data_IF_527721089549
#
_entry.id   IF_527721089549
#
_cell.length_a   1.000
_cell.length_b   1.000
_cell.length_c   1.000
_cell.angle_alpha   90.00
_cell.angle_beta   90.00
_cell.angle_gamma   90.00
#
_symmetry.space_group_name_H-M   'P 1'
#
loop_
_entity.id
_entity.type
_entity.pdbx_description
1 polymer ?
#
# COMPACT_ATOMS: atom_id res chain seq x y z
N UNK A 1 4.57 30.37 17.92
CA UNK A 1 3.39 30.55 18.36
C UNK A 1 2.24 29.19 17.84
N UNK A 2 2.09 29.32 18.99
CA UNK A 2 0.69 27.93 19.14
C UNK A 2 -0.47 28.43 18.72
N UNK A 3 -0.93 27.81 17.20
CA UNK A 3 -2.33 28.53 16.92
C UNK A 3 -3.82 27.85 17.93
N UNK A 4 -3.53 27.43 18.75
CA UNK A 4 -4.66 26.24 19.30
C UNK A 4 -5.37 27.50 20.32
N UNK A 5 -5.80 27.63 20.57
CA UNK A 5 -6.77 28.59 21.77
C UNK A 5 -7.80 27.60 21.83
N UNK A 6 -8.18 26.78 22.50
CA UNK A 6 -9.19 25.67 22.58
C UNK A 6 -10.50 26.01 23.00
N UNK A 7 -11.17 26.49 22.40
CA UNK A 7 -12.70 26.78 22.48
C UNK A 7 -12.97 25.63 22.42
N UNK A 8 -14.23 24.59 22.89
CA UNK A 8 -14.94 23.84 22.35
C UNK A 8 -16.40 24.68 22.13
N UNK A 9 -16.69 25.44 22.56
CA UNK A 9 -17.86 26.07 21.68
C UNK A 9 -17.41 26.72 20.15
N UNK A 10 -16.78 27.56 20.31
CA UNK A 10 -16.14 27.87 19.30
C UNK A 10 -16.31 26.65 17.52
N UNK A 11 -15.27 25.78 17.93
CA UNK A 11 -14.92 24.36 17.46
C UNK A 11 -16.71 23.83 17.04
N UNK A 12 -17.62 23.45 18.25
CA UNK A 12 -18.83 23.45 18.09
C UNK A 12 -19.54 23.90 16.63
N UNK A 13 -19.44 25.39 16.84
CA UNK A 13 -19.73 26.18 15.80
C UNK A 13 -19.50 25.83 14.22
N UNK A 14 -18.01 25.98 14.23
CA UNK A 14 -17.33 25.83 13.18
C UNK A 14 -17.55 24.90 12.28
N UNK A 15 -18.02 23.53 12.90
CA UNK A 15 -18.52 22.29 12.61
C UNK A 15 -20.03 21.74 12.57
N UNK A 16 -20.67 22.97 12.57
CA UNK A 16 -22.04 22.74 12.65
C UNK A 16 -22.50 22.96 11.23
N UNK A 17 -23.73 22.41 10.99
CA UNK A 17 -24.41 22.45 9.64
C UNK A 17 -23.92 23.65 9.01
N UNK A 18 -24.00 24.48 9.60
CA UNK A 18 -24.05 25.66 8.39
C UNK A 18 -22.55 26.66 8.71
N UNK A 19 -21.94 25.47 9.92
CA UNK A 19 -20.30 26.13 9.88
C UNK A 19 -19.34 26.20 9.01
N UNK A 20 -18.01 26.70 8.94
CA UNK A 20 -17.14 26.91 7.87
C UNK A 20 -16.89 25.72 7.69
N UNK A 21 -17.25 24.37 8.59
CA UNK A 21 -16.47 23.40 8.54
C UNK A 21 -17.00 22.08 8.04
N UNK A 22 -18.33 22.33 7.79
CA UNK A 22 -19.65 21.61 7.77
C UNK A 22 -19.32 20.44 6.71
N UNK A 23 -18.65 20.95 5.29
CA UNK A 23 -19.01 19.89 4.52
C UNK A 23 -17.65 19.18 4.29
N UNK A 24 -17.64 17.90 3.74
CA UNK A 24 -16.37 17.50 3.65
C UNK A 24 -15.26 17.89 3.00
N UNK A 25 -15.47 18.98 1.59
CA UNK A 25 -14.42 19.64 1.25
C UNK A 25 -14.02 20.45 2.09
N UNK A 26 -14.64 20.92 2.78
CA UNK A 26 -14.09 22.61 3.47
C UNK A 26 -12.86 21.97 4.50
N UNK A 27 -13.10 20.43 5.04
CA UNK A 27 -12.69 19.82 5.96
C UNK A 27 -11.05 19.17 5.51
N UNK A 28 -11.19 18.86 3.75
CA UNK A 28 -10.36 18.43 3.18
C UNK A 28 -9.50 19.74 2.84
N UNK A 29 -10.02 20.80 2.81
CA UNK A 29 -9.28 22.23 2.02
C UNK A 29 -8.56 22.39 3.53
N UNK A 30 -9.46 22.50 4.42
CA UNK A 30 -8.30 23.28 5.45
C UNK A 30 -7.47 22.48 6.42
N UNK A 31 -7.45 21.15 6.11
CA UNK A 31 -6.39 20.30 6.41
C UNK A 31 -5.00 20.44 5.80
N UNK A 32 -5.53 20.65 4.36
CA UNK A 32 -4.33 20.75 3.41
C UNK A 32 -3.46 22.31 3.68
N UNK A 33 -4.54 23.53 3.68
CA UNK A 33 -4.28 24.94 3.53
C UNK A 33 -3.52 25.28 5.29
N UNK A 34 -3.77 23.89 6.42
CA UNK A 34 -3.19 23.99 7.12
C UNK A 34 -2.02 23.22 7.29
N UNK A 35 -1.67 22.46 6.30
CA UNK A 35 -0.33 21.29 6.15
C UNK A 35 -0.30 20.31 7.03
N UNK A 36 -1.83 20.04 6.97
CA UNK A 36 -1.92 18.43 8.52
C UNK A 36 -1.72 17.65 7.37
N UNK A 37 -2.24 17.46 5.54
CA UNK A 37 -1.97 16.67 4.63
C UNK A 37 -0.88 17.26 3.22
N UNK A 38 -0.31 16.46 2.73
CA UNK A 38 0.37 16.48 1.81
C UNK A 38 -0.43 16.95 0.55
N UNK A 39 -0.01 17.15 -0.76
CA UNK A 39 -0.76 17.27 -1.99
C UNK A 39 -1.10 16.45 -2.34
N UNK A 40 -0.44 14.97 -2.57
CA UNK A 40 -0.91 13.86 -2.95
C UNK A 40 -2.02 13.46 -2.03
N UNK A 41 -1.92 13.52 -0.78
CA UNK A 41 -2.99 12.85 0.06
C UNK A 41 -4.53 13.73 -0.20
N UNK A 42 -4.55 15.03 -0.56
CA UNK A 42 -5.33 16.09 -0.69
C UNK A 42 -5.30 15.78 -2.05
N UNK A 43 -5.00 15.32 -3.05
CA UNK A 43 -5.25 14.89 -4.63
C UNK A 43 -6.17 13.58 -4.71
N UNK A 44 -5.58 12.67 -3.64
CA UNK A 44 -5.86 10.96 -3.67
C UNK A 44 -7.60 11.51 -2.92
N UNK A 45 -7.77 12.50 -2.05
CA UNK A 45 -8.81 12.31 -1.27
C UNK A 45 -9.86 12.88 -2.67
N UNK A 46 -9.32 14.10 -2.85
CA UNK A 46 -10.62 14.80 -4.65
C UNK A 46 -11.12 13.17 -5.29
N UNK A 47 -9.78 12.65 -5.70
CA UNK A 47 -10.13 11.75 -6.51
C UNK A 47 -11.48 10.86 -6.08
N UNK A 48 -10.82 10.37 -4.74
CA UNK A 48 -12.33 9.58 -3.71
C UNK A 48 -13.81 9.68 -3.85
N UNK A 49 -13.45 11.19 -3.30
CA UNK A 49 -14.85 11.41 -3.66
C UNK A 49 -15.78 11.78 -5.00
N UNK A 50 -14.76 11.59 -6.30
CA UNK A 50 -15.16 11.04 -7.23
C UNK A 50 -16.12 9.97 -7.39
N UNK A 51 -15.11 9.04 -6.88
CA UNK A 51 -15.27 7.55 -6.86
C UNK A 51 -16.48 7.74 -6.17
N UNK A 52 -16.90 7.84 -5.25
CA UNK A 52 -17.60 8.15 -4.29
C UNK A 52 -19.25 8.59 -4.90
N UNK A 53 -18.80 9.66 -5.39
CA UNK A 53 -20.05 10.66 -6.46
C UNK A 53 -20.60 9.52 -7.37
N UNK A 54 -19.73 8.76 -7.90
CA UNK A 54 -20.02 7.93 -9.44
C UNK A 54 -21.01 6.83 -8.95
N UNK A 55 -20.27 6.14 -7.82
CA UNK A 55 -20.95 5.12 -6.66
C UNK A 55 -22.48 5.91 -6.01
N UNK A 56 -22.76 7.09 -6.10
CA UNK A 56 -23.96 7.12 -5.21
C UNK A 56 -24.81 7.76 -6.11
N UNK A 57 -24.34 7.92 -7.86
CA UNK A 57 -25.36 8.62 -8.63
C UNK A 57 -25.47 7.52 -9.59
N UNK A 58 -25.13 6.01 -9.28
CA UNK A 58 -25.34 5.12 -10.36
C UNK A 58 -26.47 4.03 -9.78
N UNK A 59 -27.23 3.74 -11.20
CA UNK A 59 -29.01 2.88 -10.58
C UNK A 59 -28.35 1.69 -11.16
N UNK A 60 -27.23 1.14 -11.92
CA UNK A 60 -26.40 0.30 -12.23
C UNK A 60 -25.66 -0.44 -11.23
N UNK A 61 -25.26 -1.72 -11.08
CA UNK A 61 -24.35 -2.25 -10.20
C UNK A 61 -22.76 -1.81 -10.73
N UNK A 62 -22.04 -0.60 -10.31
CA UNK A 62 -20.74 -0.71 -10.28
C UNK A 62 -19.90 -1.50 -9.41
N UNK A 63 -19.06 -1.44 -9.92
CA UNK A 63 -17.57 -2.58 -9.58
C UNK A 63 -16.78 -1.73 -9.83
N UNK A 64 -15.75 -1.59 -8.35
CA UNK A 64 -14.25 -1.27 -8.42
C UNK A 64 -13.29 -1.55 -10.03
N UNK A 65 -14.23 -2.83 -10.09
CA UNK A 65 -13.47 -3.05 -11.75
C UNK A 65 -14.11 -2.67 -12.60
N UNK A 66 -14.66 -1.61 -12.84
CA UNK A 66 -15.85 -0.78 -14.08
C UNK A 66 -15.08 0.17 -14.65
N UNK A 67 -14.55 0.31 -16.46
CA UNK A 67 -13.16 0.86 -16.47
C UNK A 67 -12.98 2.58 -15.87
N UNK A 68 -14.06 3.21 -15.76
CA UNK A 68 -14.22 4.35 -15.66
C UNK A 68 -13.29 4.32 -13.79
N UNK A 69 -13.92 3.69 -13.12
CA UNK A 69 -13.45 3.11 -11.91
C UNK A 69 -12.06 3.00 -11.47
N UNK A 70 -11.87 1.97 -12.28
CA UNK A 70 -10.28 1.67 -12.73
C UNK A 70 -9.11 2.98 -12.93
N UNK A 71 -9.75 3.64 -13.94
CA UNK A 71 -8.93 4.91 -14.52
C UNK A 71 -9.07 5.71 -13.58
N UNK A 72 -9.93 5.93 -12.63
CA UNK A 72 -9.66 6.97 -11.43
C UNK A 72 -8.27 6.39 -10.30
N UNK A 73 -8.81 5.12 -9.98
CA UNK A 73 -8.03 4.36 -9.08
C UNK A 73 -6.43 4.80 -9.35
N UNK A 74 -6.28 4.25 -11.04
CA UNK A 74 -4.63 4.12 -11.57
C UNK A 74 -3.87 5.61 -11.37
N UNK A 75 -4.76 6.91 -10.77
CA UNK A 75 -4.31 8.15 -10.65
C UNK A 75 -3.89 8.73 -9.25
N UNK A 76 -3.94 7.54 -8.16
CA UNK A 76 -3.78 7.50 -6.90
C UNK A 76 -2.43 8.05 -6.83
N UNK A 77 -2.00 8.68 -6.04
CA UNK A 77 -0.46 9.38 -5.97
C UNK A 77 0.48 8.89 -4.44
N UNK A 78 -0.74 8.56 -3.17
CA UNK A 78 -0.01 7.91 -2.11
C UNK A 78 0.14 6.73 -2.13
N UNK A 79 -0.78 5.29 -2.54
CA UNK A 79 -0.10 4.21 -2.63
C UNK A 79 0.72 4.38 -3.92
N UNK A 80 1.25 4.77 -4.74
CA UNK A 80 2.06 4.59 -5.98
C UNK A 80 3.23 5.43 -4.90
N UNK A 81 3.25 6.60 -4.46
CA UNK A 81 4.08 6.65 -2.96
C UNK A 81 4.89 5.72 -2.15
N UNK A 82 3.87 5.42 -1.36
CA UNK A 82 4.39 4.46 -0.32
C UNK A 82 4.72 3.01 -0.70
N UNK A 83 3.89 2.65 -1.79
CA UNK A 83 3.77 1.07 -2.42
C UNK A 83 5.28 1.10 -3.60
N UNK A 84 5.33 2.10 -4.20
CA UNK A 84 6.16 1.80 -5.86
C UNK A 84 7.72 1.18 -5.29
N UNK A 85 8.04 0.93 -4.12
CA UNK A 85 9.11 -0.06 -3.93
C UNK A 85 8.97 -1.58 -4.45
N UNK A 86 7.97 -1.78 -4.14
CA UNK A 86 7.55 -3.05 -5.04
C UNK A 86 7.40 -3.23 -6.39
N UNK A 87 7.27 -1.88 -6.95
CA UNK A 87 7.67 -1.48 -8.69
C UNK A 87 8.80 -1.52 -9.10
N UNK A 88 9.99 -1.27 -8.06
CA UNK A 88 11.44 -1.46 -8.06
C UNK A 88 11.67 -2.59 -8.06
N UNK A 89 11.50 -3.89 -7.40
CA UNK A 89 11.51 -4.56 -7.38
C UNK A 89 11.73 -5.63 -8.94
N UNK A 90 12.84 -5.59 -9.09
CA UNK A 90 13.20 -6.59 -10.10
C UNK A 90 14.20 -7.88 -10.22
N UNK A 91 13.04 -9.21 -11.41
CA UNK A 91 14.41 -10.04 -10.79
C UNK A 91 15.02 -10.14 -12.24
N UNK A 92 16.32 -11.12 -11.67
CA UNK A 92 17.08 -10.90 -12.90
C UNK A 92 17.31 -12.71 -13.05
N UNK A 93 17.94 -13.22 -13.93
CA UNK A 93 18.30 -14.48 -14.11
C UNK A 93 19.82 -14.43 -13.60
N UNK A 94 20.03 -15.30 -12.73
CA UNK A 94 21.82 -16.21 -12.85
C UNK A 94 22.12 -17.44 -13.54
N UNK A 95 23.13 -17.44 -13.44
CA UNK A 95 23.29 -19.20 -13.85
C UNK A 95 22.79 -19.90 -13.37
N UNK A 96 22.52 -19.78 -12.19
CA UNK A 96 21.99 -21.49 -10.88
C UNK A 96 20.80 -21.05 -10.50
N UNK A 97 20.52 -19.86 -10.95
CA UNK A 97 19.05 -19.16 -10.37
C UNK A 97 18.58 -17.60 -11.02
N UNK A 98 17.62 -17.50 -9.91
CA UNK A 98 17.13 -15.88 -9.87
C UNK A 98 17.56 -14.92 -8.76
N UNK A 99 17.95 -14.00 -8.78
CA UNK A 99 17.93 -12.61 -7.68
C UNK A 99 16.51 -11.72 -7.79
N UNK A 100 16.22 -11.86 -7.00
CA UNK A 100 15.02 -10.16 -6.85
C UNK A 100 16.11 -9.05 -5.95
N UNK A 101 15.84 -8.10 -6.74
CA UNK A 101 16.67 -6.58 -6.14
C UNK A 101 15.86 -5.36 -6.17
N UNK A 102 16.31 -4.36 -5.52
CA UNK A 102 15.43 -2.76 -5.96
C UNK A 102 16.61 -1.82 -5.61
N UNK A 103 16.80 -1.12 -6.95
CA UNK A 103 17.87 -0.63 -6.82
C UNK A 103 18.63 -1.11 -8.00
N UNK A 104 19.71 -0.48 -8.18
CA UNK A 104 21.13 -1.29 -9.24
C UNK A 104 21.16 -2.49 -9.33
N UNK A 105 21.39 -3.23 -10.51
CA UNK A 105 21.66 -4.47 -11.38
C UNK A 105 22.49 -5.23 -10.49
N UNK A 106 22.13 -6.22 -9.89
CA UNK A 106 23.62 -7.25 -8.77
C UNK A 106 24.67 -7.91 -10.41
N UNK A 107 25.84 -7.78 -9.90
CA UNK A 107 26.92 -8.28 -10.78
C UNK A 107 27.05 -9.63 -11.19
N UNK A 108 26.75 -10.14 -12.25
CA UNK A 108 26.35 -11.31 -12.42
C UNK A 108 24.70 -11.48 -13.29
N UNK A 109 23.75 -10.58 -13.02
CA UNK A 109 22.61 -11.11 -13.78
C UNK A 109 22.49 -11.01 -14.75
N UNK A 110 21.94 -11.70 -15.54
CA UNK A 110 21.92 -11.43 -17.22
C UNK A 110 21.02 -11.10 -17.65
N UNK A 111 19.57 -11.34 -17.76
CA UNK A 111 17.91 -10.28 -18.13
C UNK A 111 17.46 -10.03 -16.93
N UNK A 112 16.78 -9.33 -17.06
CA UNK A 112 15.36 -8.62 -16.19
C UNK A 112 14.26 -9.81 -16.53
N UNK A 113 13.81 -10.03 -15.91
CA UNK A 113 12.87 -11.10 -15.87
C UNK A 113 11.34 -10.60 -15.25
N UNK A 114 10.61 -10.18 -16.49
CA UNK A 114 8.90 -9.59 -16.20
C UNK A 114 8.40 -10.61 -15.61
N UNK A 115 8.41 -10.88 -14.32
CA UNK A 115 7.54 -11.74 -13.68
C UNK A 115 5.83 -10.99 -13.83
N UNK A 116 4.44 -11.77 -14.02
CA UNK A 116 3.33 -11.28 -13.49
C UNK A 116 3.31 -10.96 -11.78
N UNK A 117 2.75 -9.58 -11.97
CA UNK A 117 2.37 -9.42 -10.45
C UNK A 117 2.22 -9.56 -9.50
N UNK A 118 1.02 -11.40 -9.43
CA UNK A 118 0.87 -11.79 -8.79
C UNK A 118 1.65 -13.18 -8.48
N UNK A 119 2.25 -12.92 -9.57
CA UNK A 119 3.63 -14.08 -8.93
C UNK A 119 4.64 -13.40 -8.43
N UNK A 120 4.76 -11.90 -8.01
CA UNK A 120 5.87 -11.33 -7.41
C UNK A 120 5.16 -11.50 -6.02
N UNK A 121 3.92 -11.33 -6.28
CA UNK A 121 3.24 -11.08 -4.70
C UNK A 121 3.46 -12.33 -3.83
N UNK A 122 3.00 -13.93 -4.45
CA UNK A 122 2.82 -15.40 -4.42
C UNK A 122 4.72 -15.45 -3.75
N UNK A 123 5.39 -15.07 -4.34
CA UNK A 123 7.53 -15.44 -4.46
C UNK A 123 7.32 -13.96 -2.81
N UNK A 124 7.16 -13.15 -2.90
CA UNK A 124 7.10 -12.13 -2.02
C UNK A 124 6.95 -12.46 -0.71
N UNK A 125 5.60 -12.85 -0.70
CA UNK A 125 4.92 -13.35 0.59
C UNK A 125 5.73 -14.95 1.71
N UNK A 126 5.99 -15.56 0.16
CA UNK A 126 6.63 -16.91 0.62
C UNK A 126 7.77 -16.60 1.34
N UNK A 127 8.96 -15.61 0.93
CA UNK A 127 9.85 -14.68 1.55
C UNK A 127 10.05 -14.38 2.92
N UNK A 128 8.85 -13.43 2.99
CA UNK A 128 8.93 -12.93 4.25
C UNK A 128 7.91 -13.55 4.95
N UNK A 129 7.31 -14.77 4.86
CA UNK A 129 7.41 -16.03 5.64
C UNK A 129 8.30 -16.65 6.14
N UNK A 130 9.33 -16.86 5.32
CA UNK A 130 10.68 -17.30 5.90
C UNK A 130 11.25 -16.50 6.45
N UNK A 131 11.54 -15.38 6.38
CA UNK A 131 12.15 -14.45 6.82
C UNK A 131 11.48 -14.40 8.95
N UNK A 132 9.89 -14.28 8.62
CA UNK A 132 9.47 -13.98 9.63
C UNK A 132 9.92 -15.89 10.46
N UNK A 133 9.48 -17.09 10.13
CA UNK A 133 10.06 -18.10 10.66
C UNK A 133 11.17 -18.01 11.19
N UNK A 134 12.58 -17.60 10.59
CA UNK A 134 13.89 -17.90 10.93
C UNK A 134 13.99 -17.04 12.26
N UNK A 135 13.48 -15.70 12.17
CA UNK A 135 13.49 -14.54 13.47
C UNK A 135 12.91 -15.42 14.63
N UNK A 136 12.13 -16.50 14.62
CA UNK A 136 10.99 -16.97 15.60
C UNK A 136 11.86 -17.86 15.95
N UNK A 137 13.45 -18.19 15.06
CA UNK A 137 13.96 -19.70 15.51
C UNK A 137 13.76 -20.52 14.60
N UNK A 138 12.50 -20.95 13.79
CA UNK A 138 12.28 -21.61 13.15
C UNK A 138 13.79 -22.13 12.28
N UNK A 139 13.80 -23.42 11.42
CA UNK A 139 14.81 -23.73 9.93
C UNK A 139 13.91 -24.04 9.34
N UNK A 140 13.85 -23.48 8.49
CA UNK A 140 12.87 -23.85 6.68
C UNK A 140 13.96 -25.01 5.87
N UNK A 141 13.91 -26.08 5.77
CA UNK A 141 13.84 -27.14 4.75
C UNK A 141 13.73 -27.49 3.59
N UNK A 142 13.75 -27.26 2.58
CA UNK A 142 13.57 -28.01 1.43
C UNK A 142 14.47 -29.45 1.17
N UNK A 143 13.28 -30.31 1.42
CA UNK A 143 14.27 -32.00 1.09
C UNK A 143 13.54 -32.78 -0.35
N UNK A 144 14.06 -33.82 -0.93
CA UNK A 144 13.45 -34.24 -1.80
C UNK A 144 12.45 -35.05 -1.39
N UNK A 145 10.72 -34.85 -1.85
CA UNK A 145 9.62 -35.49 -1.35
C UNK A 145 8.67 -34.68 -0.12
N UNK A 146 9.70 -33.65 0.39
CA UNK A 146 9.01 -32.35 1.40
C UNK A 146 8.79 -31.48 0.53
N UNK A 147 7.88 -30.47 0.50
CA UNK A 147 7.10 -29.30 0.31
C UNK A 147 8.13 -28.24 1.21
N UNK A 148 8.14 -28.25 2.07
CA UNK A 148 8.92 -27.79 3.66
C UNK A 148 8.74 -28.56 4.40
N UNK A 149 9.84 -28.24 5.49
CA UNK A 149 10.11 -28.91 6.54
C UNK A 149 10.91 -27.88 7.23
N UNK A 150 9.97 -27.73 8.42
CA UNK A 150 9.75 -26.78 9.42
C UNK A 150 10.31 -27.13 10.88
N UNK A 151 11.62 -26.86 11.52
CA UNK A 151 11.89 -27.57 12.60
C UNK A 151 11.25 -26.55 13.91
N UNK A 152 11.17 -27.06 14.52
CA UNK A 152 11.02 -25.88 15.63
C UNK A 152 11.98 -25.95 16.62
N UNK A 153 11.74 -24.62 16.83
CA UNK A 153 13.21 -24.47 18.28
C UNK A 153 13.40 -25.37 19.11
N UNK A 154 14.40 -25.21 19.95
CA UNK A 154 14.40 -26.42 21.06
C UNK A 154 13.70 -25.60 22.38
N UNK A 155 13.53 -24.33 22.47
CA UNK A 155 12.41 -24.03 23.40
C UNK A 155 11.08 -24.87 23.36
N UNK A 156 10.45 -24.98 22.15
CA UNK A 156 9.31 -25.72 21.87
C UNK A 156 9.34 -26.96 22.14
N UNK A 157 9.77 -27.83 22.01
CA UNK A 157 10.41 -29.41 22.12
C UNK A 157 9.64 -29.86 23.55
N UNK A 158 8.89 -28.73 24.24
CA UNK A 158 9.45 -29.29 25.95
C UNK A 158 7.32 -29.56 25.41
#
# INVERSE_FOLDING_TARGET
EYYSHGNSDVRKKLFSENGAFSTFSSKVNIAYCSGWIDSDVFHDIEILRKIRNVFAHSFETLSLNSPDIKKLIAKFLVPHREYYDWGKLKVAALDDGFVMYSGDKPDGAKEDLELPGRLFFIIGMSILYAVILENLGFSVKFSDGKIIDITLPDHMKN
#
